data_IF_065198108451
#
_entry.id   IF_065198108451
#
_cell.length_a   1.000
_cell.length_b   1.000
_cell.length_c   1.000
_cell.angle_alpha   90.00
_cell.angle_beta   90.00
_cell.angle_gamma   90.00
#
_symmetry.space_group_name_H-M   'P 1'
#
loop_
_entity.id
_entity.type
_entity.pdbx_description
1 polymer ?
#
# COMPACT_ATOMS: atom_id res chain seq x y z
N UNK A 1 2.54 -19.27 -18.52
CA UNK A 1 1.12 -19.22 -17.06
C UNK A 1 1.16 -21.21 -16.56
N UNK A 2 0.82 -21.40 -15.62
CA UNK A 2 0.66 -22.37 -14.73
C UNK A 2 -0.61 -23.39 -15.61
N UNK A 3 -0.13 -24.83 -15.87
CA UNK A 3 -1.17 -25.42 -16.97
C UNK A 3 -2.45 -26.21 -15.80
N UNK A 4 -2.03 -26.27 -14.76
CA UNK A 4 -3.52 -25.96 -13.87
C UNK A 4 -4.28 -25.26 -13.49
N UNK A 5 -3.68 -24.52 -13.51
CA UNK A 5 -3.88 -22.59 -13.51
C UNK A 5 -5.19 -22.16 -14.60
N UNK A 6 -4.68 -22.73 -15.63
CA UNK A 6 -5.46 -23.11 -17.13
C UNK A 6 -6.31 -23.87 -17.29
N UNK A 7 -6.40 -25.70 -16.84
CA UNK A 7 -7.04 -26.25 -16.77
C UNK A 7 -8.52 -25.90 -15.67
N UNK A 8 -8.18 -25.55 -14.32
CA UNK A 8 -9.27 -25.82 -13.41
C UNK A 8 -9.61 -24.21 -12.85
N UNK A 9 -8.65 -23.31 -13.14
CA UNK A 9 -9.05 -21.81 -13.34
C UNK A 9 -8.74 -21.29 -11.53
N UNK A 10 -7.99 -22.24 -10.65
CA UNK A 10 -7.24 -22.36 -9.95
C UNK A 10 -6.34 -23.57 -9.03
N UNK A 11 -5.36 -22.79 -8.49
CA UNK A 11 -4.62 -23.84 -7.61
C UNK A 11 -4.67 -24.00 -6.01
N UNK A 12 -4.55 -24.71 -5.14
CA UNK A 12 -4.51 -25.11 -3.52
C UNK A 12 -3.29 -24.90 -3.32
N UNK A 13 -2.27 -24.00 -2.49
CA UNK A 13 -1.54 -23.26 -2.21
C UNK A 13 -1.36 -23.72 -0.46
N UNK A 14 -1.10 -25.01 -0.36
CA UNK A 14 -1.01 -25.94 1.52
C UNK A 14 0.24 -24.57 2.04
N UNK A 15 -0.33 -24.49 3.53
CA UNK A 15 1.05 -23.85 4.35
C UNK A 15 1.45 -22.03 3.16
N UNK A 16 0.63 -21.57 2.47
CA UNK A 16 0.81 -20.47 2.08
C UNK A 16 1.80 -19.49 2.59
N UNK A 17 1.35 -19.39 4.16
CA UNK A 17 1.94 -18.75 5.59
C UNK A 17 1.96 -19.90 6.53
N UNK A 18 2.45 -19.79 7.76
CA UNK A 18 2.06 -20.97 8.63
C UNK A 18 1.16 -20.50 9.35
N UNK A 19 0.61 -22.01 9.97
CA UNK A 19 -0.87 -21.89 10.36
C UNK A 19 -0.93 -20.63 11.93
N UNK A 20 -0.04 -20.20 12.52
CA UNK A 20 0.23 -19.52 13.57
C UNK A 20 -0.27 -18.09 13.09
N UNK A 21 1.14 -17.98 11.99
CA UNK A 21 1.00 -16.47 11.68
C UNK A 21 -0.35 -16.02 11.26
N UNK A 22 -0.75 -17.09 10.64
CA UNK A 22 -2.75 -16.85 10.31
C UNK A 22 -3.47 -16.59 11.02
N UNK A 23 -2.91 -17.18 12.40
CA UNK A 23 -4.17 -16.64 13.23
C UNK A 23 -3.58 -15.48 13.88
N UNK A 24 -2.45 -15.23 14.50
CA UNK A 24 -1.78 -14.23 14.79
C UNK A 24 -2.48 -12.94 14.06
N UNK A 25 -2.43 -13.22 12.49
CA UNK A 25 -2.70 -12.28 11.50
C UNK A 25 -4.20 -11.62 11.99
N UNK A 26 -5.09 -12.86 11.77
CA UNK A 26 -6.37 -12.71 12.31
C UNK A 26 -6.35 -11.91 13.52
N UNK A 27 -6.26 -12.40 14.69
CA UNK A 27 -6.45 -11.83 15.91
C UNK A 27 -5.69 -10.45 15.86
N UNK A 28 -4.91 -9.79 15.21
CA UNK A 28 -4.40 -8.49 15.22
C UNK A 28 -5.70 -7.92 13.86
N UNK A 29 -6.01 -8.50 13.28
CA UNK A 29 -7.18 -7.77 12.21
C UNK A 29 -8.24 -7.38 12.95
N UNK A 30 -8.63 -8.51 13.95
CA UNK A 30 -9.59 -8.63 14.93
C UNK A 30 -9.84 -7.67 16.00
N UNK A 31 -8.86 -7.41 16.87
CA UNK A 31 -8.43 -6.66 17.15
C UNK A 31 -8.04 -4.55 16.99
N UNK A 32 -8.14 -4.73 15.97
CA UNK A 32 -8.57 -3.72 14.77
C UNK A 32 -10.06 -3.61 14.90
N UNK A 33 -10.39 -4.09 14.64
CA UNK A 33 -11.57 -4.10 13.60
C UNK A 33 -13.06 -3.35 14.79
N UNK A 34 -12.74 -4.32 16.46
CA UNK A 34 -13.05 -4.10 17.25
C UNK A 34 -12.64 -2.29 18.15
N UNK A 35 -11.99 -1.78 17.60
CA UNK A 35 -11.30 -0.12 17.82
C UNK A 35 -11.67 0.51 16.78
N UNK A 36 -12.29 0.18 15.84
CA UNK A 36 -12.61 1.09 14.91
C UNK A 36 -13.91 0.83 13.75
N UNK A 37 -14.65 1.65 13.75
CA UNK A 37 -16.38 1.09 13.04
C UNK A 37 -15.76 0.94 11.74
N UNK A 38 -15.80 0.31 11.22
CA UNK A 38 -15.62 0.47 9.50
C UNK A 38 -16.40 0.42 8.84
N UNK A 39 -16.29 1.02 7.52
CA UNK A 39 -17.67 0.82 6.49
C UNK A 39 -18.12 -0.35 6.29
N UNK A 40 -19.90 -0.38 6.19
CA UNK A 40 -20.06 -1.68 5.61
C UNK A 40 -19.86 -1.97 4.49
N UNK A 41 -19.79 -3.60 3.97
CA UNK A 41 -19.43 -4.34 2.72
C UNK A 41 -20.84 -4.33 2.07
N UNK A 42 -20.97 -3.67 0.97
CA UNK A 42 -22.32 -3.69 0.01
C UNK A 42 -22.04 -5.15 -0.36
N UNK A 43 -21.07 -5.77 -0.75
CA UNK A 43 -20.90 -7.34 -1.01
C UNK A 43 -21.44 -8.12 -0.24
N UNK A 44 -21.08 -8.48 0.76
CA UNK A 44 -21.57 -8.76 2.30
C UNK A 44 -21.66 -8.36 3.23
N UNK A 45 -23.25 -7.75 3.23
CA UNK A 45 -23.32 -7.47 4.19
C UNK A 45 -23.27 -7.92 5.41
N UNK A 46 -23.16 -6.53 6.67
CA UNK A 46 -22.90 -7.60 8.20
C UNK A 46 -21.38 -7.89 8.69
N UNK A 47 -20.45 -7.96 7.37
CA UNK A 47 -19.36 -8.69 7.74
C UNK A 47 -18.48 -7.16 8.46
N UNK A 48 -17.55 -7.42 8.65
CA UNK A 48 -16.02 -6.07 8.80
C UNK A 48 -15.36 -6.75 7.99
N UNK A 49 -14.73 -5.21 6.93
CA UNK A 49 -14.02 -5.29 5.87
C UNK A 49 -12.64 -4.01 5.56
N UNK A 50 -12.13 -4.27 5.10
CA UNK A 50 -10.93 -3.04 4.88
C UNK A 50 -9.69 -3.66 4.13
N UNK A 51 -10.12 -2.56 3.18
CA UNK A 51 -9.01 -2.65 2.58
C UNK A 51 -7.66 -2.25 2.98
N UNK A 52 -6.25 -2.87 2.20
CA UNK A 52 -4.91 -2.24 2.32
C UNK A 52 -4.72 -2.57 4.18
N UNK A 53 -5.17 -2.99 5.04
CA UNK A 53 -4.67 -3.41 6.77
C UNK A 53 -3.72 -3.53 6.27
N UNK A 54 -2.27 -2.65 6.96
CA UNK A 54 -1.09 -2.97 6.60
C UNK A 54 -0.55 -4.16 7.20
N UNK A 55 -0.93 -4.70 8.10
CA UNK A 55 0.41 -6.18 8.06
C UNK A 55 -0.34 -7.13 6.71
N UNK A 56 -1.80 -6.97 6.06
CA UNK A 56 -1.85 -7.49 4.78
C UNK A 56 -1.40 -7.59 3.13
N UNK A 57 -1.11 -5.81 3.60
CA UNK A 57 -0.22 -4.97 2.62
C UNK A 57 1.22 -5.50 2.70
N UNK A 58 1.97 -5.49 3.72
CA UNK A 58 3.43 -6.56 4.05
C UNK A 58 3.25 -7.74 3.78
N UNK A 59 1.97 -8.77 3.38
CA UNK A 59 2.02 -10.38 3.28
C UNK A 59 1.60 -10.14 1.40
N UNK A 60 1.11 -9.03 0.74
CA UNK A 60 0.94 -8.73 -0.13
C UNK A 60 2.32 -9.08 -1.14
N UNK A 61 3.11 -7.61 -0.59
CA UNK A 61 4.18 -7.63 -1.29
C UNK A 61 5.56 -8.51 -1.13
N UNK A 62 5.42 -9.06 0.25
CA UNK A 62 6.14 -10.56 0.82
C UNK A 62 5.96 -11.79 -0.10
N UNK A 63 4.73 -12.14 -0.42
CA UNK A 63 4.39 -13.19 -1.51
C UNK A 63 4.45 -12.74 -2.80
N UNK A 64 4.97 -11.75 -3.47
CA UNK A 64 4.96 -11.53 -4.72
C UNK A 64 5.93 -12.40 -5.39
N UNK A 65 6.86 -12.58 -4.81
CA UNK A 65 7.79 -13.57 -5.74
C UNK A 65 7.19 -15.16 -5.52
N UNK A 66 6.69 -15.39 -4.68
CA UNK A 66 5.95 -16.81 -4.39
C UNK A 66 5.14 -17.26 -5.65
N UNK A 67 4.04 -16.09 -5.58
CA UNK A 67 2.60 -15.89 -6.59
C UNK A 67 3.67 -15.67 -7.95
N UNK A 68 4.49 -14.86 -8.20
CA UNK A 68 5.42 -15.19 -9.62
C UNK A 68 5.80 -16.99 -10.20
N UNK A 69 6.44 -17.30 -9.31
CA UNK A 69 6.86 -18.89 -9.44
C UNK A 69 5.49 -19.56 -9.50
N UNK A 70 4.29 -19.46 -8.74
CA UNK A 70 3.36 -20.38 -8.71
C UNK A 70 2.52 -20.09 -10.34
N UNK A 71 2.57 -19.24 -11.20
CA UNK A 71 2.20 -18.36 -12.24
C UNK A 71 2.75 -18.74 -13.03
N UNK A 72 4.15 -18.51 -13.00
CA UNK A 72 5.13 -18.84 -13.84
C UNK A 72 5.45 -17.59 -14.97
N UNK A 73 5.03 -16.52 -14.45
CA UNK A 73 4.90 -15.09 -15.48
C UNK A 73 5.15 -14.31 -13.90
N UNK A 74 6.29 -12.83 -13.96
CA UNK A 74 5.99 -11.87 -13.08
C UNK A 74 4.87 -11.17 -13.01
N UNK A 75 4.20 -11.09 -11.55
CA UNK A 75 2.76 -10.07 -11.19
C UNK A 75 3.82 -8.47 -10.18
N UNK A 76 2.54 -7.84 -10.60
CA UNK A 76 3.08 -6.85 -10.04
C UNK A 76 1.62 -7.15 -8.61
N UNK A 77 1.60 -6.44 -7.53
CA UNK A 77 0.39 -6.35 -6.29
C UNK A 77 -0.42 -5.04 -6.60
N UNK A 78 -1.50 -5.44 -6.44
CA UNK A 78 -2.39 -4.67 -6.71
C UNK A 78 -2.89 -4.22 -5.13
N UNK A 79 -3.52 -4.72 -4.36
CA UNK A 79 -4.30 -4.59 -3.33
C UNK A 79 -4.56 -5.45 -2.22
N UNK A 80 -4.18 -5.66 -0.88
CA UNK A 80 -4.91 -6.37 0.21
C UNK A 80 -6.39 -6.14 0.09
N UNK A 81 -7.42 -7.14 0.55
CA UNK A 81 -8.41 -6.59 1.11
C UNK A 81 -8.71 -7.71 1.93
N UNK A 82 -9.00 -7.27 3.44
CA UNK A 82 -9.59 -8.82 4.18
C UNK A 82 -11.01 -8.55 4.68
N UNK A 83 -11.31 -9.68 5.25
CA UNK A 83 -13.23 -9.66 5.99
C UNK A 83 -12.98 -10.51 6.80
N UNK A 84 -13.74 -9.95 7.73
CA UNK A 84 -14.18 -10.83 8.90
C UNK A 84 -15.84 -11.11 8.42
N UNK A 85 -16.22 -13.07 8.32
CA UNK A 85 -17.42 -13.12 7.97
C UNK A 85 -18.13 -13.81 9.78
N UNK A 86 -19.32 -13.40 9.50
CA UNK A 86 -20.19 -14.08 10.60
C UNK A 86 -21.47 -15.34 10.35
N UNK A 87 -21.53 -15.62 11.05
CA UNK A 87 -22.93 -16.31 10.88
C UNK A 87 -24.21 -16.29 9.81
N UNK A 88 -24.50 -16.43 8.73
CA UNK A 88 -25.23 -16.50 8.07
C UNK A 88 -25.04 -15.83 6.50
N UNK A 89 -23.95 -15.02 7.06
CA UNK A 89 -23.15 -14.45 5.32
C UNK A 89 -22.93 -15.50 4.25
N UNK A 90 -23.27 -14.70 2.90
CA UNK A 90 -22.57 -15.34 1.72
C UNK A 90 -22.07 -14.52 1.19
N UNK A 91 -21.13 -15.36 -0.19
CA UNK A 91 -20.05 -14.59 -0.88
C UNK A 91 -21.01 -15.35 -2.43
N UNK A 92 -22.21 -13.93 -2.90
CA UNK A 92 -22.45 -14.40 -3.70
C UNK A 92 -21.94 -14.59 -4.80
N UNK A 93 -21.84 -15.58 -6.24
CA UNK A 93 -20.87 -16.19 -6.95
C UNK A 93 -20.32 -15.07 -7.96
N UNK A 94 -19.09 -14.45 -7.97
CA UNK A 94 -19.25 -13.64 -9.36
C UNK A 94 -18.26 -13.70 -9.81
N UNK A 95 -17.35 -13.11 -10.75
CA UNK A 95 -15.88 -12.70 -10.80
C UNK A 95 -15.70 -11.18 -10.35
N UNK A 96 -13.81 -11.43 -10.32
CA UNK A 96 -13.28 -10.15 -10.14
C UNK A 96 -13.73 -9.38 -11.59
N UNK A 97 -12.59 -8.25 -10.92
CA UNK A 97 -12.97 -6.87 -11.61
C UNK A 97 -10.76 -6.94 -11.85
N UNK A 98 -11.16 -5.62 -13.09
CA UNK A 98 -9.02 -6.18 -13.54
C UNK A 98 -8.00 -6.28 -12.76
N UNK A 99 -8.14 -5.30 -12.06
CA UNK A 99 -7.50 -4.98 -10.59
C UNK A 99 -6.88 -6.72 -9.96
N UNK A 100 -7.82 -7.68 -9.99
CA UNK A 100 -7.81 -8.77 -9.51
C UNK A 100 -7.36 -9.86 -10.69
N UNK A 101 -6.38 -9.59 -11.65
CA UNK A 101 -6.76 -10.37 -12.72
C UNK A 101 -5.79 -11.96 -11.98
N UNK A 102 -5.00 -12.37 -11.00
CA UNK A 102 -4.83 -12.96 -9.80
C UNK A 102 -4.87 -12.76 -9.01
N UNK A 103 -5.91 -13.79 -8.33
CA UNK A 103 -6.23 -13.85 -6.88
C UNK A 103 -5.81 -14.48 -5.89
N UNK A 104 -5.45 -14.35 -4.53
CA UNK A 104 -5.59 -15.34 -3.63
C UNK A 104 -6.93 -15.17 -2.81
N UNK A 105 -7.16 -16.38 -2.19
CA UNK A 105 -7.75 -16.20 -0.65
C UNK A 105 -7.26 -16.76 0.33
N UNK A 106 -6.86 -16.30 1.26
CA UNK A 106 -6.25 -17.33 2.47
C UNK A 106 -6.47 -16.96 3.63
N UNK A 107 -6.82 -18.51 4.12
CA UNK A 107 -7.62 -18.24 5.09
C UNK A 107 -6.63 -18.30 6.27
N UNK A 108 -7.29 -17.50 7.47
CA UNK A 108 -6.55 -16.92 8.16
C UNK A 108 -6.60 -17.64 9.65
N UNK A 109 -8.17 -17.65 10.18
CA UNK A 109 -9.11 -18.47 11.32
C UNK A 109 -10.46 -18.48 10.79
N UNK A 110 -10.91 -19.36 11.04
CA UNK A 110 -12.26 -19.81 10.50
C UNK A 110 -12.77 -20.69 12.09
N UNK A 111 -13.97 -20.61 12.58
CA UNK A 111 -15.04 -21.54 13.94
C UNK A 111 -15.51 -22.67 12.63
N UNK A 112 -15.27 -22.40 11.86
CA UNK A 112 -16.07 -23.85 11.40
C UNK A 112 -15.47 -24.07 10.11
N UNK A 113 -15.19 -25.13 9.04
CA UNK A 113 -15.09 -25.40 8.08
C UNK A 113 -15.97 -25.09 7.03
N UNK A 114 -15.43 -23.48 6.13
CA UNK A 114 -15.97 -22.66 5.22
C UNK A 114 -15.86 -22.55 3.65
N UNK A 115 -16.20 -23.72 2.86
CA UNK A 115 -15.53 -23.79 1.72
C UNK A 115 -15.61 -22.63 0.78
N UNK A 116 -15.11 -22.89 -0.16
CA UNK A 116 -15.45 -22.15 -1.26
C UNK A 116 -15.11 -22.45 -2.92
N UNK A 117 -15.88 -22.37 -3.84
CA UNK A 117 -16.58 -23.06 -5.00
C UNK A 117 -16.26 -22.06 -5.98
N UNK A 118 -15.39 -22.80 -7.08
CA UNK A 118 -15.25 -21.60 -8.17
C UNK A 118 -15.26 -22.76 -9.50
N UNK A 119 -15.93 -22.23 -11.09
CA UNK A 119 -15.99 -22.79 -11.79
C UNK A 119 -15.06 -22.69 -12.65
N UNK A 120 -14.32 -23.93 -13.48
CA UNK A 120 -13.44 -24.18 -14.15
C UNK A 120 -13.95 -23.78 -15.95
N UNK A 121 -13.06 -23.87 -16.87
CA UNK A 121 -13.11 -23.38 -17.61
C UNK A 121 -14.24 -24.53 -18.55
N UNK A 122 -14.11 -25.87 -18.16
CA UNK A 122 -15.06 -26.67 -18.69
C UNK A 122 -16.79 -26.58 -17.81
N UNK A 123 -16.65 -25.33 -16.87
CA UNK A 123 -18.15 -25.77 -16.24
C UNK A 123 -18.40 -26.69 -14.74
N UNK A 124 -17.03 -27.21 -14.99
CA UNK A 124 -17.01 -27.76 -13.15
C UNK A 124 -16.89 -27.10 -12.36
N UNK A 125 -18.06 -27.26 -11.26
CA UNK A 125 -18.13 -26.28 -9.94
C UNK A 125 -17.42 -27.05 -9.14
N UNK A 126 -15.84 -26.79 -8.48
CA UNK A 126 -14.84 -27.34 -7.30
C UNK A 126 -15.20 -26.38 -5.94
N UNK A 127 -15.36 -27.44 -5.08
CA UNK A 127 -15.74 -27.09 -3.69
C UNK A 127 -14.25 -27.12 -2.74
N UNK A 128 -13.67 -26.18 -2.42
CA UNK A 128 -12.56 -26.42 -1.73
C UNK A 128 -12.12 -26.07 -0.49
N UNK A 129 -11.84 -26.23 0.37
CA UNK A 129 -11.34 -26.38 1.87
C UNK A 129 -9.93 -26.07 2.22
N UNK A 130 -10.24 -24.69 2.98
CA UNK A 130 -8.82 -24.11 3.25
C UNK A 130 -8.88 -24.09 4.85
N UNK A 131 -7.60 -25.14 5.06
CA UNK A 131 -7.02 -24.61 6.87
C UNK A 131 -6.02 -23.54 7.33
N UNK A 132 -6.00 -22.68 8.44
CA UNK A 132 -5.63 -21.85 8.49
C UNK A 132 -4.18 -21.49 8.28
N UNK A 133 -4.08 -20.90 7.09
CA UNK A 133 -2.44 -20.32 6.63
C UNK A 133 -2.47 -21.15 5.17
N UNK A 134 -3.21 -21.56 4.74
CA UNK A 134 -3.84 -21.79 3.44
C UNK A 134 -4.36 -20.69 1.79
N UNK A 135 -4.10 -21.16 1.17
CA UNK A 135 -4.29 -19.84 -0.16
C UNK A 135 -5.03 -21.12 -0.85
N UNK A 136 -6.05 -20.17 -1.89
CA UNK A 136 -6.61 -20.52 -3.29
C UNK A 136 -5.87 -19.70 -4.14
N UNK A 137 -4.69 -19.58 -4.79
CA UNK A 137 -4.80 -18.59 -6.14
C UNK A 137 -5.36 -18.79 -7.04
N UNK A 138 -6.45 -18.26 -7.99
CA UNK A 138 -7.28 -18.11 -8.78
C UNK A 138 -7.27 -17.58 -10.18
N UNK A 139 -7.11 -17.13 -10.84
CA UNK A 139 -7.79 -16.49 -11.90
C UNK A 139 -9.09 -15.61 -11.74
N UNK A 140 -8.80 -14.51 -11.14
CA UNK A 140 -9.99 -13.47 -11.13
C UNK A 140 -11.12 -13.33 -11.89
N UNK A 141 -10.82 -12.90 -12.81
CA UNK A 141 -11.58 -12.10 -13.91
C UNK A 141 -12.67 -13.42 -14.51
N UNK A 142 -11.95 -14.85 -14.33
CA UNK A 142 -12.88 -15.65 -15.51
C UNK A 142 -13.70 -16.75 -14.45
N UNK A 143 -12.17 -17.05 -13.59
CA UNK A 143 -12.89 -18.15 -12.33
C UNK A 143 -14.28 -17.45 -11.72
N UNK A 144 -15.41 -18.10 -12.39
CA UNK A 144 -16.68 -17.91 -11.03
C UNK A 144 -16.82 -18.31 -9.94
N UNK A 145 -16.73 -17.55 -8.83
CA UNK A 145 -16.40 -18.13 -7.29
C UNK A 145 -17.41 -17.46 -6.47
N UNK A 146 -17.69 -18.46 -5.44
CA UNK A 146 -18.46 -17.72 -4.39
C UNK A 146 -18.59 -18.51 -3.01
N UNK A 147 -19.08 -18.26 -1.91
CA UNK A 147 -19.48 -19.07 -0.86
C UNK A 147 -20.86 -19.17 -0.82
N UNK A 148 -21.20 -20.60 0.16
CA UNK A 148 -22.59 -20.33 0.19
C UNK A 148 -22.76 -20.14 1.86
N UNK A 149 -23.94 -19.95 2.60
CA UNK A 149 -24.16 -19.39 3.68
C UNK A 149 -23.22 -20.22 5.13
N UNK A 150 -22.56 -18.98 5.64
CA UNK A 150 -21.70 -19.17 6.50
C UNK A 150 -22.27 -19.84 7.86
N UNK A 151 -22.18 -20.96 8.26
CA UNK A 151 -23.06 -21.80 9.87
C UNK A 151 -21.71 -21.00 10.98
N UNK A 152 -20.81 -20.83 10.77
CA UNK A 152 -19.97 -20.54 12.10
C UNK A 152 -20.20 -19.50 12.35
N UNK A 153 -19.28 -19.09 13.67
CA UNK A 153 -19.50 -17.90 14.43
C UNK A 153 -18.25 -16.55 13.51
N UNK A 154 -17.58 -16.67 13.55
CA UNK A 154 -16.45 -16.14 12.77
C UNK A 154 -15.55 -17.10 11.64
N UNK A 155 -15.37 -16.09 10.22
CA UNK A 155 -14.03 -16.82 9.64
C UNK A 155 -13.46 -15.27 8.99
N UNK A 156 -12.01 -15.09 9.14
CA UNK A 156 -11.09 -13.80 9.13
C UNK A 156 -10.74 -14.59 7.78
N UNK A 157 -10.58 -13.98 6.38
CA UNK A 157 -9.79 -14.13 5.29
C UNK A 157 -9.12 -13.13 4.64
N UNK A 158 -7.98 -13.05 4.34
CA UNK A 158 -7.44 -12.50 3.47
C UNK A 158 -7.07 -12.32 2.19
N UNK A 159 -7.88 -11.33 1.24
CA UNK A 159 -7.38 -11.74 -0.45
C UNK A 159 -6.02 -10.60 -0.89
N UNK A 160 -5.39 -11.49 -1.85
CA UNK A 160 -3.93 -10.55 -2.02
C UNK A 160 -4.57 -10.53 -3.54
N UNK A 161 -4.43 -9.53 -4.22
CA UNK A 161 -4.52 -9.36 -5.30
C UNK A 161 -3.26 -9.08 -6.60
N UNK A 162 -3.07 -9.68 -7.64
CA UNK A 162 -2.21 -8.76 -8.31
C UNK A 162 -2.58 -9.18 -9.93
N UNK A 163 -1.41 -8.21 -11.16
CA UNK A 163 -1.75 -8.55 -12.28
C UNK A 163 -0.20 -9.17 -12.68
N UNK A 164 -0.43 -9.14 -14.15
CA UNK A 164 0.71 -9.85 -14.90
C UNK A 164 1.72 -8.51 -14.95
N UNK A 165 2.88 -9.04 -15.21
CA UNK A 165 4.09 -7.44 -15.43
C UNK A 165 3.37 -7.05 -16.79
N UNK A 166 3.57 -8.34 -17.19
CA UNK A 166 4.08 -7.93 -19.30
C UNK A 166 1.63 -8.33 -19.88
N UNK A 167 0.76 -8.30 -18.72
CA UNK A 167 -0.54 -8.98 -19.04
C UNK A 167 -1.08 -7.11 -19.23
N UNK A 168 -2.33 -7.27 -19.47
CA UNK A 168 -3.21 -6.10 -20.25
C UNK A 168 -3.56 -5.21 -19.16
N UNK A 169 -3.81 -5.31 -18.12
CA UNK A 169 -4.06 -5.06 -16.53
C UNK A 169 -2.63 -4.31 -15.91
N UNK A 170 -1.46 -4.44 -16.36
CA UNK A 170 -0.10 -4.31 -15.56
C UNK A 170 -0.59 -2.42 -14.90
N UNK A 171 -1.39 -1.77 -15.19
CA UNK A 171 -1.59 -0.30 -15.03
C UNK A 171 -2.07 -0.06 -13.92
N UNK A 172 -3.13 -1.41 -13.02
CA UNK A 172 -3.38 -1.19 -11.82
C UNK A 172 -2.89 -1.51 -10.92
N UNK A 173 -1.29 -2.26 -10.80
CA UNK A 173 -0.29 -2.51 -9.86
C UNK A 173 -0.66 -1.42 -8.53
N UNK A 174 -0.44 -1.82 -7.31
CA UNK A 174 -1.10 -0.58 -6.51
C UNK A 174 -2.42 -0.53 -6.23
N UNK A 175 -3.32 -0.68 -6.91
CA UNK A 175 -4.72 -0.10 -6.92
C UNK A 175 -5.56 1.01 -6.92
N UNK A 176 -4.84 2.02 -7.62
CA UNK A 176 -4.90 3.73 -7.12
C UNK A 176 -6.37 4.02 -7.07
N UNK A 177 -7.09 3.21 -7.13
CA UNK A 177 -8.89 3.56 -7.73
C UNK A 177 -9.24 3.40 -6.15
N UNK A 178 -9.11 2.52 -5.45
CA UNK A 178 -9.32 1.54 -4.46
C UNK A 178 -9.09 2.38 -2.74
N UNK A 179 -7.94 3.01 -2.98
CA UNK A 179 -7.18 3.66 -1.99
C UNK A 179 -8.13 4.83 -0.93
N UNK A 180 -9.09 5.51 -2.12
CA UNK A 180 -9.63 6.69 -1.60
C UNK A 180 -11.53 6.30 -1.96
N UNK A 181 -11.95 5.37 -1.67
CA UNK A 181 -13.03 5.20 -1.55
C UNK A 181 -13.32 6.19 -0.28
N UNK A 182 -14.04 7.14 -0.37
CA UNK A 182 -14.66 8.36 0.91
C UNK A 182 -15.04 7.95 2.04
N UNK A 183 -15.37 6.71 2.31
CA UNK A 183 -16.37 5.98 3.49
C UNK A 183 -15.46 5.52 4.49
N UNK A 184 -14.10 5.71 4.50
CA UNK A 184 -13.42 5.40 5.82
C UNK A 184 -13.12 6.10 6.59
N UNK A 185 -13.54 5.47 8.35
CA UNK A 185 -13.61 6.11 9.36
C UNK A 185 -14.39 7.25 9.49
N UNK A 186 -15.69 7.31 9.94
CA UNK A 186 -15.66 8.16 11.19
C UNK A 186 -15.15 8.10 12.67
N UNK A 187 -14.26 9.08 12.48
CA UNK A 187 -13.37 9.45 13.56
C UNK A 187 -14.03 9.16 14.88
N UNK A 188 -13.54 8.77 15.74
CA UNK A 188 -13.57 9.05 17.10
C UNK A 188 -11.78 9.01 17.56
N UNK A 189 -11.87 10.21 17.33
CA UNK A 189 -10.65 11.16 17.96
C UNK A 189 -10.48 9.99 19.69
N UNK A 190 -9.37 9.69 19.89
CA UNK A 190 -8.30 9.29 20.75
C UNK A 190 -7.45 8.97 20.29
N UNK A 191 -6.11 10.53 20.05
CA UNK A 191 -5.15 10.35 20.00
C UNK A 191 -4.65 9.64 21.29
N UNK A 192 -4.07 8.32 20.97
CA UNK A 192 -3.27 7.39 21.86
C UNK A 192 -1.53 7.62 21.22
N UNK A 193 -0.55 8.33 22.43
CA UNK A 193 0.54 8.40 21.82
C UNK A 193 1.02 6.73 21.27
N UNK A 194 2.09 7.49 20.22
CA UNK A 194 3.02 6.33 19.47
C UNK A 194 3.84 5.86 20.25
N UNK A 195 3.31 4.30 20.75
CA UNK A 195 4.11 3.55 21.59
C UNK A 195 5.24 3.06 20.56
N UNK A 196 6.47 2.99 21.19
CA UNK A 196 8.16 3.33 20.22
C UNK A 196 7.74 1.88 20.30
N UNK A 197 7.20 1.44 19.01
CA UNK A 197 7.64 -0.68 18.75
C UNK A 197 9.37 -0.06 18.05
N UNK A 198 9.74 -1.44 19.03
CA UNK A 198 11.25 -1.44 19.01
C UNK A 198 11.24 -2.08 17.27
N UNK A 199 11.96 -1.91 16.32
CA UNK A 199 12.31 -1.91 15.39
C UNK A 199 12.14 -3.51 14.78
N UNK A 200 11.43 -4.57 14.07
CA UNK A 200 11.89 -6.16 13.97
C UNK A 200 12.55 -5.50 12.51
N UNK A 201 13.74 -6.22 12.44
CA UNK A 201 14.62 -6.01 10.99
C UNK A 201 14.64 -6.86 10.10
N UNK A 202 13.21 -7.22 9.88
CA UNK A 202 12.88 -8.33 8.49
C UNK A 202 11.43 -7.82 7.93
N UNK A 203 11.28 -6.75 7.72
CA UNK A 203 9.94 -6.47 6.79
C UNK A 203 9.95 -6.54 5.58
N UNK A 204 9.54 -7.17 4.58
CA UNK A 204 9.66 -7.23 3.76
C UNK A 204 9.61 -5.62 2.43
N UNK A 205 8.50 -4.85 3.75
CA UNK A 205 8.76 -3.64 2.78
C UNK A 205 10.07 -2.82 2.79
N UNK A 206 10.85 -3.24 3.81
CA UNK A 206 12.29 -2.60 4.27
C UNK A 206 13.09 -2.90 3.07
N UNK A 207 12.90 -3.88 2.74
CA UNK A 207 13.88 -4.06 1.00
C UNK A 207 13.35 -2.76 0.28
N UNK A 208 12.44 -1.77 0.14
CA UNK A 208 12.28 -1.12 -1.06
C UNK A 208 12.70 0.17 -0.32
N UNK A 209 12.83 0.47 0.70
CA UNK A 209 13.25 1.53 1.45
C UNK A 209 15.09 1.61 1.33
N UNK A 210 15.55 2.57 0.35
CA UNK A 210 16.60 2.81 0.17
C UNK A 210 17.37 4.30 0.97
N UNK A 211 18.19 4.27 1.68
CA UNK A 211 18.90 5.74 2.54
C UNK A 211 20.13 5.77 1.03
N UNK A 212 20.35 7.05 0.61
CA UNK A 212 21.58 7.39 -0.12
C UNK A 212 22.18 8.52 0.66
N UNK A 213 22.90 8.25 1.64
CA UNK A 213 23.98 9.48 2.16
C UNK A 213 24.49 10.11 1.01
N UNK A 214 24.52 11.59 1.50
CA UNK A 214 24.97 12.40 0.83
C UNK A 214 24.72 12.62 -0.35
N UNK A 215 23.22 12.52 -0.56
CA UNK A 215 22.76 12.74 -2.22
C UNK A 215 22.66 13.88 -2.67
N UNK A 216 22.61 15.14 -1.99
CA UNK A 216 23.06 16.56 -2.07
C UNK A 216 24.48 16.99 -1.07
N UNK A 217 25.27 17.73 -1.97
CA UNK A 217 26.38 18.44 -1.14
C UNK A 217 26.07 19.49 -0.21
N UNK A 218 26.60 19.43 0.87
CA UNK A 218 26.63 20.35 2.06
C UNK A 218 26.61 21.90 1.25
N UNK A 219 27.14 22.60 0.53
CA UNK A 219 27.28 23.27 -0.72
C UNK A 219 25.47 23.31 -1.73
N UNK A 220 24.92 22.17 -1.76
CA UNK A 220 23.39 22.65 -3.10
C UNK A 220 22.45 22.50 -1.69
N UNK A 221 22.62 21.90 -0.39
CA UNK A 221 21.34 22.17 0.66
C UNK A 221 21.95 23.37 1.21
N UNK A 222 22.88 23.95 1.45
CA UNK A 222 22.95 25.30 1.83
C UNK A 222 22.35 26.50 0.85
N UNK A 223 22.89 25.58 -0.65
CA UNK A 223 22.31 27.40 -1.53
C UNK A 223 20.99 27.46 -1.74
N UNK A 224 19.93 25.76 -1.37
CA UNK A 224 18.59 25.76 -0.98
C UNK A 224 17.98 26.51 -0.06
N UNK A 225 19.01 25.98 1.61
CA UNK A 225 18.30 26.57 2.41
C UNK A 225 18.27 28.39 2.66
N UNK A 226 19.38 28.75 2.08
CA UNK A 226 19.61 30.52 1.78
C UNK A 226 18.71 31.04 1.18
N UNK A 227 18.35 30.23 -0.13
CA UNK A 227 16.77 30.99 -1.02
C UNK A 227 15.66 31.40 -0.38
N UNK A 228 15.17 29.81 0.34
CA UNK A 228 13.95 29.89 0.87
C UNK A 228 14.05 30.01 2.18
N UNK A 229 14.75 30.19 3.60
CA UNK A 229 14.97 30.54 4.57
C UNK A 229 14.25 31.46 5.81
N UNK A 230 14.53 32.83 4.57
CA UNK A 230 13.42 34.03 4.19
C UNK A 230 12.49 34.77 4.02
N UNK A 231 12.25 33.63 3.17
CA UNK A 231 10.61 33.70 2.31
C UNK A 231 9.40 34.22 3.06
N UNK A 232 8.55 34.81 2.45
CA UNK A 232 6.98 34.81 3.21
C UNK A 232 6.30 34.04 2.55
N UNK A 233 6.91 33.34 1.40
CA UNK A 233 5.79 32.04 0.59
C UNK A 233 5.00 31.05 1.46
N UNK A 234 5.72 30.57 1.81
CA UNK A 234 5.52 29.25 2.86
C UNK A 234 3.93 29.58 3.49
N UNK A 235 3.07 28.56 2.65
CA UNK A 235 1.83 28.17 2.37
C UNK A 235 1.82 26.73 3.46
N UNK A 236 0.55 26.81 3.80
CA UNK A 236 0.22 25.29 4.99
C UNK A 236 0.62 24.39 4.08
N UNK A 237 1.00 23.26 4.35
CA UNK A 237 0.92 21.87 3.55
C UNK A 237 -0.30 21.69 3.53
N UNK A 238 -1.26 20.82 2.48
CA UNK A 238 -2.61 20.57 2.15
C UNK A 238 -2.38 19.04 2.65
N UNK A 239 -3.58 18.25 2.93
CA UNK A 239 -3.18 16.63 2.72
C UNK A 239 -3.82 16.10 1.47
N UNK A 240 -3.48 14.72 1.24
CA UNK A 240 -4.72 14.33 -0.14
C UNK A 240 -5.16 14.55 -0.62
N UNK A 241 -6.53 15.39 0.05
CA UNK A 241 -7.36 15.92 -0.33
C UNK A 241 -7.97 17.13 -0.67
N UNK A 242 -6.29 17.74 -0.67
CA UNK A 242 -6.38 19.64 -1.09
C UNK A 242 -6.95 20.26 0.24
N UNK A 243 -7.64 19.86 1.28
CA UNK A 243 -7.95 20.48 2.39
C UNK A 243 -6.43 20.58 3.51
N UNK A 244 -6.68 21.93 4.27
CA UNK A 244 -5.62 22.29 4.78
C UNK A 244 -6.13 21.68 6.38
N UNK A 245 -5.82 20.62 7.00
CA UNK A 245 -5.82 19.93 8.47
C UNK A 245 -4.58 19.70 9.21
N UNK A 246 -4.26 21.12 9.88
CA UNK A 246 -2.66 20.85 11.05
C UNK A 246 -3.07 19.67 12.40
N UNK A 247 -3.86 18.86 12.35
CA UNK A 247 -4.51 17.79 12.78
C UNK A 247 -3.49 16.57 12.16
N UNK A 248 -3.49 16.74 10.80
CA UNK A 248 -3.18 14.92 10.17
C UNK A 248 -1.88 15.37 9.65
N UNK A 249 -1.54 16.68 9.12
CA UNK A 249 -0.18 17.79 8.28
C UNK A 249 -0.08 19.07 8.86
N UNK A 250 1.35 19.16 9.86
CA UNK A 250 1.58 20.57 10.71
C UNK A 250 2.93 20.70 10.29
N UNK A 251 3.22 20.82 8.83
CA UNK A 251 4.42 22.14 8.31
C UNK A 251 3.64 22.95 7.30
N UNK A 252 4.80 23.34 6.93
CA UNK A 252 4.57 24.57 5.36
C UNK A 252 5.12 24.05 4.47
N UNK A 253 4.80 24.43 3.15
CA UNK A 253 5.65 23.93 2.41
C UNK A 253 5.50 24.86 1.24
N UNK A 254 6.30 25.50 0.50
CA UNK A 254 6.71 26.03 -0.98
C UNK A 254 7.25 24.66 -2.33
N UNK A 255 6.35 24.94 -3.23
CA UNK A 255 6.35 24.39 -4.14
C UNK A 255 7.57 24.84 -5.04
N UNK A 256 8.90 23.95 -5.57
CA UNK A 256 10.16 24.19 -6.18
C UNK A 256 9.60 24.54 -8.00
N UNK A 257 9.40 23.23 -8.50
CA UNK A 257 8.59 22.86 -9.86
C UNK A 257 7.32 23.55 -10.08
N UNK A 258 6.55 24.13 -9.57
CA UNK A 258 4.86 24.44 -9.82
C UNK A 258 5.17 25.80 -10.35
N UNK A 259 4.90 26.06 -11.87
CA UNK A 259 4.79 27.52 -12.51
C UNK A 259 3.87 28.94 -12.03
N UNK A 260 3.10 27.83 -11.05
CA UNK A 260 2.04 28.98 -10.53
C UNK A 260 2.17 29.67 -9.20
N UNK A 261 3.44 28.84 -8.89
CA UNK A 261 3.99 29.51 -7.59
C UNK A 261 4.68 30.48 -7.81
N UNK A 262 4.50 31.85 -7.70
CA UNK A 262 4.58 33.04 -9.13
C UNK A 262 5.69 33.99 -8.68
N UNK A 263 6.36 34.49 -7.12
CA UNK A 263 7.25 35.53 -7.36
C UNK A 263 8.86 35.38 -6.89
N UNK A 264 8.74 33.98 -6.20
CA UNK A 264 10.69 33.53 -6.36
C UNK A 264 11.36 34.39 -7.66
N UNK A 265 11.95 34.31 -6.93
CA UNK A 265 13.65 35.10 -8.41
C UNK A 265 13.34 33.36 -8.97
N UNK A 266 12.56 33.88 -10.27
CA UNK A 266 12.79 32.96 -11.23
C UNK A 266 13.92 32.09 -11.18
N UNK A 267 15.17 32.65 -11.87
CA UNK A 267 16.27 31.93 -12.19
C UNK A 267 17.10 31.34 -10.81
N UNK A 268 16.89 31.82 -9.32
CA UNK A 268 17.36 31.02 -8.61
C UNK A 268 16.42 29.64 -8.41
N UNK A 269 15.08 29.91 -9.00
CA UNK A 269 13.95 28.96 -8.12
C UNK A 269 14.46 27.19 -9.75
N UNK A 270 14.89 27.91 -10.68
CA UNK A 270 15.09 27.09 -12.09
C UNK A 270 16.31 26.65 -11.95
N UNK A 271 17.67 27.22 -11.36
CA UNK A 271 18.58 26.31 -10.75
C UNK A 271 18.61 25.44 -9.68
N UNK A 272 17.71 25.91 -8.83
CA UNK A 272 17.35 24.53 -8.00
C UNK A 272 17.10 23.27 -8.39
N UNK A 273 15.95 23.33 -9.12
CA UNK A 273 15.07 22.30 -9.59
C UNK A 273 16.09 22.23 -10.65
N UNK A 274 17.19 22.63 -11.02
CA UNK A 274 18.19 21.94 -11.87
C UNK A 274 18.90 21.12 -10.97
N UNK A 275 19.31 21.62 -9.93
CA UNK A 275 20.38 20.65 -8.98
C UNK A 275 19.42 19.28 -8.39
N UNK A 276 18.12 19.82 -8.43
CA UNK A 276 17.17 18.46 -7.52
C UNK A 276 16.89 17.55 -8.46
N UNK A 277 16.80 17.98 -9.88
CA UNK A 277 16.27 16.68 -10.79
C UNK A 277 17.77 15.80 -11.60
N UNK A 278 19.09 16.99 -11.83
CA UNK A 278 20.50 15.91 -11.83
C UNK A 278 20.49 14.96 -10.71
N UNK A 279 20.17 15.04 -9.51
CA UNK A 279 20.67 14.57 -8.32
C UNK A 279 19.18 13.09 -7.89
N UNK A 280 18.60 13.66 -8.11
CA UNK A 280 17.03 12.56 -7.95
C UNK A 280 16.87 11.79 -8.97
N UNK A 281 17.18 12.54 -10.23
CA UNK A 281 17.66 11.38 -11.34
C UNK A 281 18.50 10.30 -11.41
N UNK A 282 19.83 11.09 -10.66
CA UNK A 282 20.92 9.56 -10.59
C UNK A 282 20.62 8.94 -9.05
N UNK A 283 19.71 9.28 -8.42
CA UNK A 283 19.03 8.16 -7.27
C UNK A 283 18.17 7.43 -7.86
N UNK A 284 17.40 8.12 -8.49
CA UNK A 284 16.40 7.12 -9.27
C UNK A 284 17.11 5.84 -10.55
N UNK A 285 18.08 6.43 -10.73
CA UNK A 285 18.89 5.19 -11.97
C UNK A 285 19.22 4.21 -11.12
N UNK A 286 19.95 4.32 -9.91
CA UNK A 286 20.29 3.65 -8.79
C UNK A 286 19.36 2.30 -8.10
N UNK A 287 18.45 3.10 -8.29
CA UNK A 287 17.13 2.68 -7.12
C UNK A 287 16.51 1.66 -8.59
N UNK A 288 16.14 1.88 -9.61
CA UNK A 288 15.38 1.26 -10.94
C UNK A 288 17.05 0.14 -11.27
N UNK A 289 18.06 0.21 -11.07
CA UNK A 289 18.77 -0.79 -10.96
C UNK A 289 19.12 -2.06 -10.13
N UNK A 290 18.60 -1.87 -8.54
CA UNK A 290 18.18 -2.71 -7.59
C UNK A 290 17.05 -3.11 -8.02
N UNK A 291 16.02 -2.15 -8.57
CA UNK A 291 14.38 -2.94 -8.75
C UNK A 291 14.11 -2.71 -10.44
N UNK A 292 14.32 -4.06 -11.28
CA UNK A 292 13.73 -3.37 -12.71
C UNK A 292 12.72 -3.27 -13.36
N UNK A 293 12.02 -3.97 -12.48
CA UNK A 293 10.34 -4.03 -12.47
C UNK A 293 10.08 -2.40 -12.40
N UNK A 294 10.65 -2.04 -11.10
CA UNK A 294 9.94 -0.18 -11.18
C UNK A 294 10.06 0.22 -12.67
N UNK A 295 9.14 0.91 -13.41
CA UNK A 295 8.91 1.70 -13.89
C UNK A 295 8.51 3.16 -13.69
N UNK A 296 9.51 3.88 -14.04
CA UNK A 296 9.47 5.74 -13.83
C UNK A 296 9.51 6.02 -15.13
N UNK A 297 7.94 6.83 -15.23
CA UNK A 297 7.09 7.75 -16.39
C UNK A 297 7.67 8.96 -16.71
N UNK A 298 7.71 10.12 -15.41
CA UNK A 298 7.80 11.11 -14.98
C UNK A 298 8.24 11.59 -13.90
N UNK A 299 8.75 12.71 -13.81
CA UNK A 299 8.97 13.18 -12.05
C UNK A 299 8.01 14.20 -12.00
N UNK A 300 7.31 14.45 -11.23
CA UNK A 300 5.97 15.16 -10.65
C UNK A 300 6.39 16.53 -10.17
N UNK A 301 7.71 17.37 -10.41
CA UNK A 301 8.16 18.11 -9.08
C UNK A 301 8.85 17.94 -7.58
N UNK A 302 9.35 19.29 -7.14
CA UNK A 302 9.89 19.15 -6.13
C UNK A 302 8.91 20.15 -4.77
N UNK A 303 8.71 19.29 -3.79
CA UNK A 303 8.42 20.49 -3.08
C UNK A 303 9.24 20.46 -1.95
N UNK A 304 9.70 21.91 -1.12
CA UNK A 304 10.01 22.22 0.07
C UNK A 304 9.16 22.20 1.12
N UNK A 305 9.59 21.51 2.33
CA UNK A 305 8.74 20.99 3.70
C UNK A 305 9.62 21.90 4.88
N UNK A 306 8.63 22.82 5.67
CA UNK A 306 9.43 23.31 6.80
C UNK A 306 8.77 22.77 7.56
N UNK A 307 9.31 21.88 8.62
CA UNK A 307 8.79 21.53 10.28
C UNK A 307 9.62 22.40 11.56
N UNK A 308 8.59 22.78 11.77
CA UNK A 308 8.70 23.87 13.28
C UNK A 308 8.88 23.02 14.43
N UNK A 309 9.28 23.32 15.75
CA UNK A 309 8.79 22.38 16.53
C UNK A 309 7.58 21.75 16.55
N UNK A 310 7.51 20.88 16.95
CA UNK A 310 6.07 19.72 17.45
C UNK A 310 5.55 19.40 15.94
N UNK A 311 6.28 20.41 14.93
CA UNK A 311 5.25 19.07 13.28
C UNK A 311 6.02 18.23 13.08
N UNK A 312 4.77 17.63 12.24
CA UNK A 312 4.54 16.33 11.93
C UNK A 312 3.25 16.05 10.91
N UNK A 313 3.85 14.99 10.34
CA UNK A 313 2.91 14.57 9.14
C UNK A 313 2.33 13.28 9.39
N UNK A 314 0.90 12.97 9.74
CA UNK A 314 0.49 11.40 10.07
C UNK A 314 0.38 10.36 9.28
N UNK A 315 -0.10 9.27 9.30
CA UNK A 315 0.46 8.17 8.49
C UNK A 315 -0.63 8.21 7.58
N UNK A 316 -0.09 8.17 6.01
CA UNK A 316 -0.53 8.48 4.77
C UNK A 316 0.14 7.40 3.79
N UNK A 317 -0.11 7.51 2.56
CA UNK A 317 0.28 7.40 1.11
C UNK A 317 0.47 8.22 0.12
N UNK A 318 1.48 8.63 -0.29
CA UNK A 318 2.14 9.44 -1.46
C UNK A 318 1.32 9.41 -2.73
N UNK A 319 0.44 8.35 -3.04
CA UNK A 319 -0.31 7.77 -4.21
C UNK A 319 -1.39 8.18 -4.31
N UNK A 320 -1.68 9.39 -5.53
CA UNK A 320 -3.36 9.78 -5.40
C UNK A 320 -3.47 8.80 -6.38
N UNK A 321 -5.30 9.13 -7.18
CA UNK A 321 -5.82 8.61 -8.01
C UNK A 321 -5.35 9.48 -9.41
N UNK A 322 -5.42 11.10 -9.26
CA UNK A 322 -5.18 11.94 -10.03
C UNK A 322 -3.55 11.91 -10.49
N UNK A 323 -2.50 11.46 -9.54
CA UNK A 323 -0.97 11.63 -9.34
C UNK A 323 -0.24 9.95 -9.03
N UNK A 324 -0.47 9.26 -9.86
CA UNK A 324 0.13 7.72 -9.33
C UNK A 324 1.92 7.78 -9.10
N UNK A 325 1.86 7.99 -7.80
CA UNK A 325 3.42 7.72 -7.35
C UNK A 325 4.02 6.81 -7.33
N UNK A 326 5.01 6.27 -8.06
CA UNK A 326 5.49 4.71 -7.89
C UNK A 326 6.86 4.71 -6.77
N UNK A 327 7.48 6.27 -6.76
CA UNK A 327 8.77 6.47 -5.92
C UNK A 327 8.32 7.42 -5.39
N UNK A 328 8.54 7.91 -3.91
CA UNK A 328 8.50 8.82 -3.30
C UNK A 328 10.41 8.98 -2.78
N UNK A 329 10.78 10.31 -3.18
CA UNK A 329 12.00 10.61 -2.44
C UNK A 329 12.02 11.68 -1.51
N UNK A 330 12.31 11.87 -0.20
CA UNK A 330 12.52 12.49 0.76
C UNK A 330 13.93 13.02 1.02
N UNK A 331 14.54 14.00 1.49
CA UNK A 331 15.89 14.52 1.22
C UNK A 331 15.76 16.17 2.59
N UNK A 332 16.68 15.51 3.27
CA UNK A 332 17.26 16.10 4.58
C UNK A 332 17.99 17.19 4.07
N UNK A 333 18.03 18.33 4.43
CA UNK A 333 18.49 19.43 3.72
C UNK A 333 19.38 20.30 4.69
N UNK A 334 19.11 19.74 6.21
CA UNK A 334 19.80 20.47 7.61
C UNK A 334 19.66 19.36 8.56
N UNK A 335 20.75 19.42 9.47
CA UNK A 335 20.57 18.08 10.79
C UNK A 335 20.80 18.64 12.32
N UNK A 336 20.62 19.96 12.33
CA UNK A 336 20.62 20.89 13.37
C UNK A 336 19.16 20.68 13.87
N UNK A 337 18.47 19.43 13.94
CA UNK A 337 17.02 19.10 14.83
C UNK A 337 17.33 17.91 15.68
N UNK A 338 16.15 17.89 16.44
CA UNK A 338 15.76 16.51 17.34
C UNK A 338 14.82 15.82 17.23
N UNK A 339 14.68 14.83 16.89
CA UNK A 339 13.28 14.37 16.26
C UNK A 339 12.85 14.01 14.71
N UNK A 340 11.90 14.34 14.55
CA UNK A 340 11.72 14.23 12.72
C UNK A 340 12.02 12.91 11.64
N UNK A 341 11.88 12.27 12.68
CA UNK A 341 12.26 10.45 11.96
C UNK A 341 10.74 10.18 10.98
N UNK A 342 11.69 9.50 9.65
CA UNK A 342 10.72 9.02 8.78
C UNK A 342 10.02 7.85 9.45
N UNK A 343 8.82 7.66 9.67
CA UNK A 343 8.42 6.25 10.70
C UNK A 343 8.09 5.34 9.29
N UNK A 344 8.19 4.20 8.92
CA UNK A 344 7.74 3.42 8.20
C UNK A 344 7.45 2.03 8.78
N UNK A 345 5.81 1.65 8.60
CA UNK A 345 5.45 0.55 9.40
C UNK A 345 6.23 -0.52 10.74
N UNK A 346 7.22 -0.96 10.47
CA UNK A 346 8.23 -1.21 11.38
C UNK A 346 9.68 -0.86 11.09
N UNK A 347 10.19 0.50 11.14
CA UNK A 347 11.43 1.58 11.08
C UNK A 347 11.25 2.36 11.12
N UNK A 348 11.85 3.50 11.72
CA UNK A 348 12.05 4.19 11.86
C UNK A 348 13.45 4.85 11.26
N UNK A 349 13.45 5.78 10.15
CA UNK A 349 14.72 6.65 9.44
C UNK A 349 15.11 7.85 10.04
N UNK A 350 16.06 8.03 10.77
CA UNK A 350 16.69 9.42 10.93
C UNK A 350 16.91 9.65 9.84
#
# INVERSE_FOLDING_TARGET
MNQKLIEDNYIVVPNFISSSRAKDLAKQFKDYTDRYQLSEDPQVPGSDAKFDYIPFVELLVEKNNVVTQLIGESVLPTYSYARIYKEGNVLPGHVDKPQCEISLTVNLDCTEIWNIWIESPDGRVNSVSLAPGDAMLYLGMVGRHGREPFEGESCTQVFLHYVRTNGPYFKYYFDKDHRYSDDMVKKTTKTTPIVNATPKSDSPLSQYIKVYENALSLDDCQTILNEYQHTTEWGSALTGRGVEDRSVRNCDIISISTPEVLELNKDARDKIDAILFKKVNSIAQRYISDFPSCFLKSDSGYDLLRYETGGYYGQHTDSFKEQPRTISISINLNDDYIGGNMAFFDREIQ
#
